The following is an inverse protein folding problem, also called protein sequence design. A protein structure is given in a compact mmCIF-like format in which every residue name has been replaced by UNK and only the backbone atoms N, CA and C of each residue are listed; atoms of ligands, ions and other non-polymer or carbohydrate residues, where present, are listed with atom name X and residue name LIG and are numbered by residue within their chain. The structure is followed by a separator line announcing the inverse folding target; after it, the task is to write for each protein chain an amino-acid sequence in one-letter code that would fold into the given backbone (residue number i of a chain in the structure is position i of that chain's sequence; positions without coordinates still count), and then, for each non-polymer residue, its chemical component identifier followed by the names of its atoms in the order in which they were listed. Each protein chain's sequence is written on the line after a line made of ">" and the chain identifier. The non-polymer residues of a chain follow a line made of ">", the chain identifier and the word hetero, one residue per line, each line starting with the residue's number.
data_IF_667119450289
#
_entry.id   IF_667119450289
#
_cell.length_a   1.000
_cell.length_b   1.000
_cell.length_c   1.000
_cell.angle_alpha   90.00
_cell.angle_beta   90.00
_cell.angle_gamma   90.00
#
_symmetry.space_group_name_H-M   'P 1'
#
loop_
_entity.id
_entity.type
_entity.pdbx_description
1 polymer ?
#
# COMPACT_ATOMS: atom_id res chain seq x y z
N UNK A 1 30.31 -7.99 6.57
CA UNK A 1 28.79 -8.10 6.50
C UNK A 1 28.94 -9.04 4.88
N UNK A 2 27.62 -9.69 4.90
CA UNK A 2 27.27 -10.08 3.46
C UNK A 2 27.59 -9.08 2.07
N UNK A 3 26.84 -8.36 2.08
CA UNK A 3 27.07 -7.04 1.36
C UNK A 3 28.23 -6.08 0.91
N UNK A 4 29.02 -6.34 1.99
CA UNK A 4 30.33 -5.99 1.86
C UNK A 4 31.40 -6.75 0.70
N UNK A 5 30.80 -7.93 1.17
CA UNK A 5 31.91 -9.16 0.62
C UNK A 5 31.72 -9.39 -0.86
N UNK A 6 30.08 -8.87 -0.96
CA UNK A 6 29.27 -8.99 -2.55
C UNK A 6 29.46 -7.82 -3.07
N UNK A 7 29.77 -6.62 -3.27
CA UNK A 7 29.74 -5.10 -3.11
C UNK A 7 28.31 -4.68 -3.72
N UNK A 8 27.46 -5.43 -2.63
CA UNK A 8 26.49 -4.81 -2.74
C UNK A 8 25.24 -3.90 -1.02
N UNK A 9 25.90 -2.79 -1.68
CA UNK A 9 26.03 -1.78 -0.33
C UNK A 9 24.74 -1.70 -0.35
N UNK A 10 24.38 -1.81 1.15
CA UNK A 10 22.75 -1.58 1.63
C UNK A 10 22.43 -0.21 1.61
N UNK A 11 21.08 0.56 1.46
CA UNK A 11 20.96 2.04 1.56
C UNK A 11 20.57 1.97 2.65
N UNK A 12 20.65 2.64 3.95
CA UNK A 12 20.11 2.53 5.06
C UNK A 12 18.68 3.59 5.39
N UNK A 13 18.70 4.49 4.16
CA UNK A 13 17.45 5.84 4.15
C UNK A 13 16.52 5.04 3.77
N UNK A 14 16.83 3.78 3.06
CA UNK A 14 15.49 3.08 2.27
C UNK A 14 14.98 1.71 3.71
N UNK A 15 16.17 1.59 4.29
CA UNK A 15 15.71 0.77 5.02
C UNK A 15 14.70 0.31 6.34
N UNK A 16 14.10 0.02 7.05
CA UNK A 16 13.35 0.17 8.16
C UNK A 16 12.70 -1.24 8.78
N UNK A 17 12.41 -1.02 10.24
CA UNK A 17 11.67 -2.01 10.95
C UNK A 17 10.87 -1.78 10.99
N UNK A 18 9.83 -2.67 10.82
CA UNK A 18 8.44 -2.34 11.22
C UNK A 18 7.98 -3.95 12.13
N UNK A 19 7.82 -3.43 13.32
CA UNK A 19 7.00 -4.20 14.29
C UNK A 19 5.87 -5.05 14.03
N UNK A 20 5.58 -6.43 13.94
CA UNK A 20 4.30 -6.57 13.97
C UNK A 20 3.47 -7.84 15.02
N UNK A 21 2.67 -7.90 15.36
CA UNK A 21 2.04 -8.21 16.75
C UNK A 21 1.53 -7.23 17.74
N UNK A 22 1.74 -8.06 18.92
CA UNK A 22 1.68 -7.57 20.15
C UNK A 22 2.67 -8.03 21.15
N UNK A 23 4.12 -7.84 20.60
CA UNK A 23 5.09 -8.35 21.66
C UNK A 23 5.80 -7.19 22.55
N UNK A 24 5.44 -7.09 23.51
CA UNK A 24 6.05 -6.08 24.73
C UNK A 24 7.92 -5.73 24.18
N UNK A 25 8.63 -6.71 23.82
CA UNK A 25 9.81 -5.85 22.96
C UNK A 25 9.86 -5.80 21.76
N UNK A 26 10.32 -4.83 21.38
CA UNK A 26 10.79 -4.02 19.91
C UNK A 26 11.88 -3.96 19.91
N UNK A 27 12.75 -4.93 19.45
CA UNK A 27 13.99 -4.82 19.17
C UNK A 27 14.54 -3.68 18.04
N UNK A 28 15.84 -2.74 18.51
CA UNK A 28 16.41 -1.97 17.72
C UNK A 28 17.55 -2.67 17.05
N UNK A 29 17.19 -2.71 15.61
CA UNK A 29 18.65 -3.23 14.59
C UNK A 29 19.24 -2.00 14.25
N UNK A 30 20.49 -2.78 13.88
CA UNK A 30 21.63 -2.24 13.47
C UNK A 30 22.15 -2.79 12.45
N UNK A 31 22.64 -2.04 11.17
CA UNK A 31 23.61 -2.40 10.62
C UNK A 31 25.17 -1.39 10.51
N UNK A 32 26.37 -2.53 11.01
CA UNK A 32 27.12 -2.00 10.93
C UNK A 32 26.95 -0.86 12.29
N UNK A 33 27.83 -0.06 12.54
CA UNK A 33 27.19 1.08 13.83
C UNK A 33 26.15 1.75 13.50
N UNK A 34 25.59 1.96 12.38
CA UNK A 34 24.21 2.69 11.99
C UNK A 34 22.96 1.93 12.47
N UNK A 35 21.80 2.52 13.09
CA UNK A 35 20.84 2.51 13.91
C UNK A 35 19.78 2.24 12.16
N UNK A 36 18.71 1.75 12.13
CA UNK A 36 18.36 1.30 11.23
C UNK A 36 16.60 2.06 12.12
N UNK A 37 15.93 2.71 11.11
CA UNK A 37 14.64 3.84 11.13
C UNK A 37 13.78 2.49 11.58
N UNK A 38 13.09 2.72 12.79
CA UNK A 38 11.49 1.86 13.13
C UNK A 38 10.49 2.85 12.44
N UNK A 39 9.77 2.12 11.47
CA UNK A 39 8.53 2.71 10.63
C UNK A 39 7.25 2.19 11.33
N UNK A 40 6.51 3.41 11.60
CA UNK A 40 5.12 3.05 11.96
C UNK A 40 4.04 2.70 11.10
N UNK A 41 4.32 3.47 9.60
CA UNK A 41 3.74 2.74 8.08
C UNK A 41 4.73 2.46 7.31
N UNK A 42 4.32 1.54 6.44
CA UNK A 42 4.84 1.21 5.33
C UNK A 42 4.29 0.92 3.89
N UNK A 43 4.46 1.87 2.78
CA UNK A 43 4.53 1.27 1.22
C UNK A 43 5.30 0.40 0.76
N UNK A 44 4.71 -0.89 0.60
CA UNK A 44 5.32 -1.82 0.20
C UNK A 44 4.33 -2.63 -0.85
N UNK A 45 5.31 -3.02 -2.26
CA UNK A 45 4.61 -3.19 -3.32
C UNK A 45 3.26 -2.46 -3.77
N UNK A 46 3.31 -1.02 -3.21
CA UNK A 46 2.04 -0.25 -3.62
C UNK A 46 0.66 -0.57 -2.63
N UNK A 47 1.17 -1.04 -1.36
CA UNK A 47 0.18 -0.70 -0.82
C UNK A 47 0.82 -0.68 0.69
N UNK A 48 -0.53 0.07 1.35
CA UNK A 48 -0.20 1.30 2.52
C UNK A 48 -0.52 0.07 3.67
N UNK A 49 -0.13 0.14 4.84
CA UNK A 49 -0.30 -0.58 6.57
C UNK A 49 0.43 -0.47 7.28
N UNK A 50 0.31 -0.40 8.27
CA UNK A 50 0.84 -0.14 9.77
C UNK A 50 1.10 -1.78 10.67
N UNK A 51 2.48 -1.57 11.12
CA UNK A 51 2.43 -3.41 11.69
C UNK A 51 1.50 -3.88 12.81
N UNK A 52 0.37 -3.18 13.11
CA UNK A 52 -0.86 -3.14 13.67
C UNK A 52 -2.00 -4.29 11.94
N UNK A 53 -1.40 -4.23 10.98
CA UNK A 53 -1.76 -4.34 9.61
C UNK A 53 -3.34 -3.83 9.40
N UNK A 54 -3.09 -2.60 9.73
CA UNK A 54 -4.69 -1.70 9.63
C UNK A 54 -4.19 -0.71 7.89
N UNK A 55 -5.07 -1.09 7.41
CA UNK A 55 -5.25 -0.64 6.03
C UNK A 55 -5.88 0.72 5.82
N UNK A 56 -6.61 0.80 6.65
CA UNK A 56 -7.09 2.32 6.03
C UNK A 56 -6.84 3.58 5.56
N UNK A 57 -5.54 3.64 5.33
CA UNK A 57 -4.84 4.44 4.82
C UNK A 57 -5.19 4.00 3.42
N UNK A 58 -4.74 2.88 3.10
CA UNK A 58 -4.36 2.30 1.95
C UNK A 58 -6.08 2.04 0.84
N UNK A 59 -6.81 1.85 2.09
CA UNK A 59 -8.19 2.09 1.30
C UNK A 59 -8.66 3.69 0.92
N UNK A 60 -8.62 4.36 1.91
CA UNK A 60 -8.44 5.83 1.44
C UNK A 60 -8.09 6.27 0.18
N UNK A 61 -6.57 5.96 0.32
CA UNK A 61 -6.05 5.56 -1.01
C UNK A 61 -6.44 5.88 -2.40
N UNK A 62 -6.43 4.26 -2.46
CA UNK A 62 -7.31 3.65 -3.62
C UNK A 62 -8.68 4.32 -3.97
N UNK A 63 -9.61 4.51 -2.60
CA UNK A 63 -10.58 5.67 -3.08
C UNK A 63 -10.70 6.69 -3.67
N UNK A 64 -9.81 7.43 -3.02
CA UNK A 64 -9.15 8.63 -3.70
C UNK A 64 -8.83 8.60 -4.92
N UNK A 65 -8.40 7.51 -5.39
CA UNK A 65 -7.58 7.41 -6.74
C UNK A 65 -8.68 7.20 -7.75
N UNK A 66 -9.22 6.01 -7.20
CA UNK A 66 -10.27 5.13 -7.83
C UNK A 66 -11.40 6.75 -8.46
N UNK A 67 -12.17 7.11 -7.24
CA UNK A 67 -13.24 8.51 -7.51
C UNK A 67 -12.63 9.53 -8.61
N UNK A 68 -11.26 9.95 -8.40
CA UNK A 68 -11.03 11.09 -9.30
C UNK A 68 -10.58 10.54 -10.89
N UNK A 69 -10.52 8.99 -11.11
CA UNK A 69 -10.49 8.24 -12.22
C UNK A 69 -11.71 8.14 -12.77
N UNK A 70 -12.83 7.72 -11.88
CA UNK A 70 -14.37 7.86 -12.74
C UNK A 70 -14.61 8.85 -12.93
N UNK A 71 -14.49 10.15 -11.91
CA UNK A 71 -14.92 11.78 -12.23
C UNK A 71 -14.54 12.21 -13.53
N UNK A 72 -12.79 11.87 -14.34
CA UNK A 72 -12.26 12.18 -15.21
C UNK A 72 -13.04 10.82 -16.20
N UNK A 73 -13.46 10.35 -15.94
CA UNK A 73 -13.77 9.21 -17.27
C UNK A 73 -15.57 9.95 -17.64
N UNK A 74 -16.14 10.32 -16.36
CA UNK A 74 -17.72 10.68 -16.58
C UNK A 74 -17.61 11.88 -17.16
N UNK A 75 -16.29 12.41 -16.94
CA UNK A 75 -16.55 14.19 -17.57
C UNK A 75 -16.13 13.91 -19.10
N UNK A 76 -15.28 13.03 -19.74
CA UNK A 76 -14.40 13.80 -20.70
C UNK A 76 -15.12 12.19 -22.29
N UNK A 77 -15.72 11.65 -21.38
CA UNK A 77 -16.08 10.22 -22.28
C UNK A 77 -17.42 10.31 -22.38
N UNK A 78 -17.96 10.42 -23.55
CA UNK A 78 -19.49 10.44 -23.64
C UNK A 78 -20.39 9.09 -24.11
N UNK A 79 -19.46 8.14 -24.64
CA UNK A 79 -20.07 6.62 -24.97
C UNK A 79 -20.18 5.89 -23.65
N UNK A 80 -21.31 5.08 -23.58
CA UNK A 80 -21.13 4.09 -22.42
C UNK A 80 -20.20 2.98 -22.60
N UNK A 81 -20.47 2.57 -23.51
CA UNK A 81 -19.02 1.42 -23.78
C UNK A 81 -17.48 1.84 -23.62
N UNK A 82 -17.44 3.23 -24.15
CA UNK A 82 -16.05 3.51 -23.97
C UNK A 82 -15.81 3.69 -22.30
N UNK A 83 -16.63 4.74 -21.47
CA UNK A 83 -16.88 5.19 -20.34
C UNK A 83 -16.68 3.37 -19.08
N UNK A 84 -17.31 2.71 -19.86
CA UNK A 84 -17.35 1.04 -19.17
C UNK A 84 -15.55 0.28 -19.54
N UNK A 85 -15.45 0.83 -20.33
CA UNK A 85 -13.70 -0.07 -21.09
C UNK A 85 -12.62 0.61 -20.23
N UNK A 86 -12.81 1.96 -20.14
CA UNK A 86 -12.23 2.81 -19.56
C UNK A 86 -11.76 2.42 -17.81
N UNK A 87 -12.73 2.26 -17.38
CA UNK A 87 -13.54 2.02 -15.97
C UNK A 87 -12.69 0.31 -15.39
N UNK A 88 -12.89 -0.37 -16.43
CA UNK A 88 -12.38 -1.62 -16.19
C UNK A 88 -10.51 -1.94 -16.90
N UNK A 89 -10.26 -1.00 -17.65
CA UNK A 89 -8.72 -1.21 -17.61
C UNK A 89 -7.75 0.31 -16.67
N UNK A 90 -8.73 1.30 -16.50
CA UNK A 90 -7.96 2.05 -15.26
C UNK A 90 -8.40 2.48 -14.01
N UNK A 91 -10.20 2.05 -13.79
CA UNK A 91 -10.18 1.76 -12.30
C UNK A 91 -10.14 0.43 -11.67
N UNK A 92 -10.70 -0.29 -12.45
CA UNK A 92 -10.82 -1.60 -11.58
C UNK A 92 -9.31 -2.40 -10.71
N UNK A 93 -8.60 -2.05 -11.73
CA UNK A 93 -7.11 -3.01 -11.10
C UNK A 93 -6.73 -1.98 -9.91
N UNK A 94 -7.23 -0.45 -9.67
CA UNK A 94 -6.84 0.00 -8.62
C UNK A 94 -7.42 -0.42 -7.63
N UNK A 95 -8.29 -1.20 -7.62
CA UNK A 95 -9.45 -1.83 -6.70
C UNK A 95 -9.40 -3.09 -6.33
N UNK A 96 -9.00 -3.88 -7.04
CA UNK A 96 -9.13 -5.55 -7.26
C UNK A 96 -7.01 -5.80 -7.22
N UNK A 97 -6.24 -5.00 -7.31
CA UNK A 97 -4.77 -5.24 -7.05
C UNK A 97 -4.25 -5.61 -5.73
N UNK A 98 -3.78 -6.97 -5.41
CA UNK A 98 -3.00 -7.38 -4.22
C UNK A 98 -4.64 -7.14 -3.32
N UNK A 99 -5.98 -7.54 -3.69
CA UNK A 99 -7.05 -8.07 -2.61
C UNK A 99 -7.05 -8.96 -1.75
N UNK A 100 -5.82 -10.06 -2.08
CA UNK A 100 -5.83 -11.42 -1.18
C UNK A 100 -5.15 -10.95 0.23
N UNK A 101 -4.08 -9.72 -0.15
CA UNK A 101 -3.66 -9.19 1.18
C UNK A 101 -4.79 -8.40 2.18
N UNK A 102 -5.25 -6.91 1.45
CA UNK A 102 -6.27 -6.62 2.12
C UNK A 102 -7.77 -6.95 2.60
N UNK A 103 -7.64 -7.92 2.01
CA UNK A 103 -8.83 -8.89 2.38
C UNK A 103 -9.29 -8.72 3.84
N UNK A 104 -8.04 -8.49 4.70
CA UNK A 104 -8.36 -8.52 6.13
C UNK A 104 -8.73 -7.38 6.85
N UNK A 105 -8.54 -6.32 6.04
CA UNK A 105 -9.25 -4.75 6.42
C UNK A 105 -11.16 -4.93 7.09
N UNK A 106 -10.53 -4.32 7.94
CA UNK A 106 -11.92 -3.53 8.79
C UNK A 106 -12.92 -3.57 7.91
N UNK A 107 -14.41 -4.12 8.12
CA UNK A 107 -15.64 -4.42 7.84
C UNK A 107 -16.16 -3.05 6.59
N UNK A 108 -15.60 -1.90 7.21
CA UNK A 108 -16.06 -0.26 7.14
C UNK A 108 -15.07 -0.15 5.80
N UNK A 109 -13.93 -0.65 5.84
CA UNK A 109 -13.31 0.11 5.05
C UNK A 109 -13.01 -0.88 3.44
N UNK A 110 -13.68 -2.22 3.99
CA UNK A 110 -13.98 -3.25 2.82
C UNK A 110 -14.94 -2.28 2.28
N UNK A 111 -16.26 -2.39 3.12
CA UNK A 111 -17.42 -1.65 2.45
C UNK A 111 -17.44 -0.12 1.13
N UNK A 112 -16.34 0.43 2.19
CA UNK A 112 -16.30 2.16 1.39
C UNK A 112 -15.59 1.73 0.12
N UNK A 113 -14.49 0.55 -0.10
CA UNK A 113 -14.10 0.13 -1.22
C UNK A 113 -15.05 -0.43 -2.40
N UNK A 114 -15.85 -1.79 -1.51
CA UNK A 114 -17.15 -1.43 -2.80
C UNK A 114 -18.27 -0.96 -3.41
N UNK A 115 -18.07 0.16 -2.78
CA UNK A 115 -18.93 0.89 -2.96
C UNK A 115 -18.57 2.20 -4.09
N UNK A 116 -17.16 2.14 -4.61
CA UNK A 116 -16.65 2.89 -5.08
C UNK A 116 -17.26 2.63 -6.94
#
# INVERSE_FOLDING_TARGET
>A
MWSEKWQLLINLNKCGIMHFGKHPYKPQLHLNESRVQTLESVRDLGINYTGSLNFEKHASFIISISRRLIGFIMKNFFTTEGKLSLYKICVRPSLEYCSSVFSNMNITDKTRVEVV
#
